data_IF_672619215492
#
_entry.id   IF_672619215492
#
_cell.length_a   1.000
_cell.length_b   1.000
_cell.length_c   1.000
_cell.angle_alpha   90.00
_cell.angle_beta   90.00
_cell.angle_gamma   90.00
#
_symmetry.space_group_name_H-M   'P 1'
#
loop_
_entity.id
_entity.type
_entity.pdbx_description
1 polymer ?
#
# COMPACT_ATOMS: atom_id res chain seq x y z
N UNK A 1 19.53 -11.56 3.49
CA UNK A 1 21.18 -11.49 2.27
C UNK A 1 22.34 -11.60 3.93
N UNK A 2 23.03 -12.69 4.24
CA UNK A 2 23.65 -12.17 5.52
C UNK A 2 25.15 -11.84 5.13
N UNK A 3 25.47 -11.67 3.88
CA UNK A 3 26.33 -11.09 3.85
C UNK A 3 26.46 -10.24 2.40
N UNK A 4 25.60 -9.11 2.16
CA UNK A 4 25.52 -8.69 0.70
C UNK A 4 27.25 -7.72 0.31
N UNK A 5 27.07 -8.11 -1.11
CA UNK A 5 27.91 -7.81 -1.94
C UNK A 5 27.92 -6.58 -2.73
N UNK A 6 28.60 -5.58 -2.68
CA UNK A 6 28.26 -4.26 -3.69
C UNK A 6 27.48 -3.87 -4.64
N UNK A 7 27.35 -5.03 -5.50
CA UNK A 7 26.07 -5.42 -6.36
C UNK A 7 24.82 -5.35 -5.65
N UNK A 8 24.66 -5.96 -4.83
CA UNK A 8 23.60 -6.20 -4.21
C UNK A 8 22.96 -4.82 -3.40
N UNK A 9 23.22 -3.73 -3.66
CA UNK A 9 23.45 -2.31 -3.14
C UNK A 9 22.99 -1.50 -3.95
N UNK A 10 21.72 -0.41 -3.99
CA UNK A 10 22.04 0.61 -4.39
C UNK A 10 22.64 1.63 -4.80
N UNK A 11 23.25 2.06 -5.75
CA UNK A 11 24.08 3.09 -5.76
C UNK A 11 24.02 4.73 -4.82
N UNK A 12 22.48 4.27 -4.71
CA UNK A 12 22.60 5.94 -3.76
C UNK A 12 21.36 5.52 -2.89
N UNK A 13 21.75 6.15 -1.66
CA UNK A 13 21.51 5.99 -0.64
C UNK A 13 21.34 6.73 0.46
N UNK A 14 21.39 7.11 1.85
CA UNK A 14 21.09 7.88 3.05
C UNK A 14 21.99 7.63 4.26
N UNK A 15 22.76 8.50 4.46
CA UNK A 15 23.15 8.70 6.00
C UNK A 15 21.58 9.32 6.86
N UNK A 16 22.00 7.94 7.68
CA UNK A 16 21.29 8.34 8.60
C UNK A 16 21.68 7.75 10.25
N UNK A 17 21.07 8.31 11.49
CA UNK A 17 21.84 8.73 12.55
C UNK A 17 21.02 7.47 13.37
N UNK A 18 21.84 6.34 14.17
CA UNK A 18 20.95 5.37 14.91
C UNK A 18 20.65 6.28 16.52
N UNK A 19 19.46 6.03 16.59
CA UNK A 19 18.90 6.98 17.60
C UNK A 19 18.75 6.11 18.91
N UNK A 20 18.00 4.88 18.37
CA UNK A 20 17.57 3.29 19.55
C UNK A 20 17.82 2.39 18.80
N UNK A 21 17.99 1.37 19.57
CA UNK A 21 17.87 -0.03 19.35
C UNK A 21 17.41 -0.44 20.66
N UNK A 22 16.27 -1.44 19.93
CA UNK A 22 15.95 -2.18 20.83
C UNK A 22 15.41 -3.71 20.58
N UNK A 23 15.21 -5.08 21.78
CA UNK A 23 14.84 -6.29 20.79
C UNK A 23 13.36 -6.17 21.22
N UNK A 24 12.98 -6.89 19.81
CA UNK A 24 11.76 -7.03 19.61
C UNK A 24 10.55 -8.55 20.57
N UNK A 25 9.99 -7.96 21.67
CA UNK A 25 9.30 -8.76 22.53
C UNK A 25 8.65 -10.18 21.77
N UNK A 26 8.99 -10.85 22.73
CA UNK A 26 8.67 -12.39 21.98
C UNK A 26 9.46 -12.88 20.59
N UNK A 27 10.18 -12.06 19.66
CA UNK A 27 10.89 -12.48 18.92
C UNK A 27 12.29 -13.55 19.38
N UNK A 28 12.76 -14.48 18.17
CA UNK A 28 14.21 -14.99 18.96
C UNK A 28 15.06 -14.17 18.14
N UNK A 29 15.96 -12.87 18.84
CA UNK A 29 16.75 -12.02 18.53
C UNK A 29 16.69 -11.27 17.44
N UNK A 30 15.73 -11.00 17.37
CA UNK A 30 15.28 -10.04 16.55
C UNK A 30 15.12 -8.55 17.23
N UNK A 31 16.46 -7.40 16.45
CA UNK A 31 16.01 -6.50 16.88
C UNK A 31 15.40 -4.99 15.93
N UNK A 32 15.25 -3.94 16.45
CA UNK A 32 14.24 -3.23 15.71
C UNK A 32 15.09 -1.58 15.99
N UNK A 33 15.73 -0.89 15.01
CA UNK A 33 16.47 0.38 15.10
C UNK A 33 15.40 1.41 15.25
N UNK A 34 15.38 2.73 15.57
CA UNK A 34 14.77 3.68 15.02
C UNK A 34 15.89 4.67 14.46
N UNK A 35 16.29 4.95 13.22
CA UNK A 35 17.28 5.67 13.00
C UNK A 35 16.61 6.87 12.01
N UNK A 36 17.42 8.06 11.78
CA UNK A 36 17.28 9.57 11.69
C UNK A 36 18.52 9.86 10.47
N UNK A 37 17.23 9.56 9.05
CA UNK A 37 18.11 10.37 7.96
C UNK A 37 18.12 11.46 7.64
N UNK A 38 19.73 12.07 7.30
CA UNK A 38 19.63 13.43 7.38
C UNK A 38 20.36 13.85 5.75
N UNK A 39 20.80 13.10 5.28
CA UNK A 39 21.56 13.52 3.86
C UNK A 39 21.07 12.38 2.94
N UNK A 40 21.42 12.89 1.55
CA UNK A 40 21.30 11.72 0.93
C UNK A 40 23.02 11.81 0.30
N UNK A 41 23.12 10.55 -0.03
CA UNK A 41 24.47 9.85 -0.64
C UNK A 41 24.90 8.32 -1.80
N UNK A 42 25.39 8.96 -2.36
CA UNK A 42 26.45 7.79 -3.50
C UNK A 42 27.36 6.80 -2.61
N UNK A 43 26.87 5.48 -3.18
CA UNK A 43 28.15 4.80 -2.76
C UNK A 43 29.15 4.27 -3.43
N UNK A 44 30.03 4.81 -3.11
CA UNK A 44 31.82 4.44 -4.06
C UNK A 44 32.32 2.97 -3.87
N UNK A 45 32.50 2.81 -2.42
CA UNK A 45 33.23 1.25 -2.35
C UNK A 45 32.27 1.04 -1.00
N UNK A 46 32.22 -0.53 -0.83
CA UNK A 46 32.03 -0.97 0.20
C UNK A 46 33.09 -1.74 0.57
N UNK A 47 33.45 -1.97 2.09
CA UNK A 47 34.21 -2.74 2.89
C UNK A 47 34.01 -3.73 3.92
N UNK A 48 34.56 -4.64 3.81
CA UNK A 48 34.04 -5.78 4.99
C UNK A 48 35.32 -6.02 5.72
N UNK A 49 36.20 -5.47 5.15
CA UNK A 49 37.63 -6.32 6.34
C UNK A 49 37.62 -5.87 7.72
N UNK A 50 36.39 -5.38 8.30
CA UNK A 50 36.29 -5.07 10.13
C UNK A 50 35.01 -6.56 9.90
N UNK A 51 34.92 -6.62 11.17
CA UNK A 51 33.27 -7.04 11.40
C UNK A 51 32.26 -6.63 11.28
N UNK A 52 32.03 -5.64 10.97
CA UNK A 52 31.56 -4.77 10.56
C UNK A 52 31.58 -4.46 8.62
N UNK A 53 30.19 -4.07 7.72
CA UNK A 53 30.57 -2.99 6.88
C UNK A 53 30.67 -1.33 7.10
N UNK A 54 31.63 -1.23 6.61
CA UNK A 54 32.00 0.20 6.02
C UNK A 54 31.76 0.46 4.70
N UNK A 55 31.69 1.66 4.41
CA UNK A 55 31.11 2.28 2.89
C UNK A 55 32.12 3.39 2.79
N UNK A 56 32.80 4.02 1.29
CA UNK A 56 33.11 5.17 0.95
C UNK A 56 32.02 5.65 0.15
N UNK A 57 31.77 6.78 0.72
CA UNK A 57 30.39 7.47 0.21
C UNK A 57 30.95 9.52 -0.58
N UNK A 58 30.05 9.60 -1.10
CA UNK A 58 29.59 11.03 -1.98
C UNK A 58 28.57 11.75 -1.52
N UNK A 59 28.58 12.80 -0.86
CA UNK A 59 27.14 13.70 -0.51
C UNK A 59 26.68 13.79 -1.97
N UNK A 60 25.14 13.90 -2.22
CA UNK A 60 24.50 14.24 -3.08
C UNK A 60 23.94 15.82 -2.73
N UNK A 61 23.78 16.80 -3.49
CA UNK A 61 23.53 17.99 -3.24
C UNK A 61 21.90 18.40 -3.91
N UNK A 62 20.76 18.98 -2.79
CA UNK A 62 19.97 19.41 -3.39
C UNK A 62 19.84 20.32 -4.36
N UNK A 63 19.40 20.51 -5.23
CA UNK A 63 19.40 21.31 -6.21
C UNK A 63 17.61 22.20 -5.86
N UNK A 64 17.80 23.14 -5.36
CA UNK A 64 16.28 23.74 -5.13
C UNK A 64 16.20 25.18 -6.29
N UNK A 65 14.99 24.73 -6.66
CA UNK A 65 14.35 25.76 -7.57
C UNK A 65 14.49 27.06 -7.09
N UNK A 66 14.10 28.29 -7.73
CA UNK A 66 14.42 29.68 -7.84
C UNK A 66 12.81 29.87 -6.43
N UNK A 67 13.44 30.69 -5.43
CA UNK A 67 12.49 30.96 -4.56
C UNK A 67 11.00 31.57 -5.18
N UNK A 68 11.39 32.54 -6.29
CA UNK A 68 10.22 33.24 -6.83
C UNK A 68 9.17 32.18 -7.91
N UNK A 69 9.76 30.47 -8.04
CA UNK A 69 9.36 29.47 -9.16
C UNK A 69 8.00 29.05 -8.76
N UNK A 70 7.00 29.98 -9.24
CA UNK A 70 5.60 29.48 -9.24
C UNK A 70 5.26 28.31 -9.68
N UNK A 71 5.79 27.67 -10.19
CA UNK A 71 5.36 26.06 -11.27
C UNK A 71 5.58 25.22 -10.25
N UNK A 72 6.90 25.62 -9.56
CA UNK A 72 6.83 24.88 -7.73
C UNK A 72 6.32 25.17 -6.84
N UNK A 73 6.03 26.19 -6.97
CA UNK A 73 4.91 26.57 -5.64
C UNK A 73 3.41 25.89 -5.81
N UNK A 74 3.39 25.85 -7.06
CA UNK A 74 1.73 25.45 -7.06
C UNK A 74 1.71 23.78 -6.81
N UNK A 75 2.93 22.91 -7.72
CA UNK A 75 3.29 21.63 -7.52
C UNK A 75 2.93 21.12 -6.21
N UNK A 76 3.75 22.17 -5.45
CA UNK A 76 3.79 21.36 -3.73
C UNK A 76 2.24 21.27 -3.39
N UNK A 77 1.79 22.84 -3.55
CA UNK A 77 -0.15 22.41 -3.23
C UNK A 77 -0.39 21.74 -4.09
N UNK A 78 -0.56 20.68 -5.19
CA UNK A 78 -1.12 19.99 -5.66
C UNK A 78 -0.48 18.69 -5.40
N UNK A 79 0.84 18.49 -4.34
CA UNK A 79 1.15 17.34 -4.15
C UNK A 79 0.52 17.03 -2.24
N UNK A 80 0.14 18.21 -1.33
CA UNK A 80 -0.99 18.79 -0.31
C UNK A 80 -2.26 18.01 -0.87
N UNK A 81 -2.56 18.38 -1.80
CA UNK A 81 -4.02 18.20 -2.21
C UNK A 81 -4.19 16.29 -2.90
N UNK A 82 -3.65 16.63 -3.32
CA UNK A 82 -3.51 14.98 -3.88
C UNK A 82 -2.78 14.05 -2.86
N UNK A 83 -1.94 14.15 -1.61
CA UNK A 83 -2.08 13.11 -0.66
C UNK A 83 -3.60 13.10 0.07
N UNK A 84 -4.10 14.56 0.33
CA UNK A 84 -5.30 14.41 0.99
C UNK A 84 -6.20 13.58 0.35
N UNK A 85 -6.35 13.29 -0.76
CA UNK A 85 -7.60 12.58 -1.11
C UNK A 85 -6.74 11.26 -1.44
N UNK A 86 -5.52 10.61 -1.61
CA UNK A 86 -4.95 9.56 -1.55
C UNK A 86 -5.48 8.86 -0.22
N UNK A 87 -5.14 9.60 1.02
CA UNK A 87 -5.16 9.24 2.56
C UNK A 87 -6.21 8.93 3.10
N UNK A 88 -7.41 9.87 2.45
CA UNK A 88 -9.17 9.89 2.68
C UNK A 88 -9.42 8.59 2.45
N UNK A 89 -9.26 7.99 0.79
CA UNK A 89 -9.08 6.65 -0.05
C UNK A 89 -8.62 5.51 0.74
N UNK A 90 -7.66 5.83 1.79
CA UNK A 90 -6.74 5.04 2.01
C UNK A 90 -7.52 4.70 3.58
N UNK A 91 -8.14 3.72 3.79
CA UNK A 91 -8.39 3.50 5.34
C UNK A 91 -7.50 3.07 6.23
N UNK A 92 -6.35 2.26 6.02
CA UNK A 92 -5.01 1.93 6.24
C UNK A 92 -4.29 2.82 6.81
N UNK A 93 -4.70 3.82 6.29
CA UNK A 93 -3.72 5.38 6.57
C UNK A 93 -4.46 6.05 7.91
N UNK A 94 -3.46 6.20 9.57
CA UNK A 94 -4.33 6.96 10.27
C UNK A 94 -4.69 8.32 10.41
N UNK A 95 -5.65 9.15 10.69
CA UNK A 95 -6.02 10.29 10.44
C UNK A 95 -4.91 11.25 10.83
N UNK A 96 -4.21 10.53 12.12
CA UNK A 96 -3.02 11.36 12.20
C UNK A 96 -1.77 11.49 11.55
N UNK A 97 -1.78 11.12 10.42
CA UNK A 97 -1.09 11.60 9.31
C UNK A 97 -1.19 12.52 8.79
N UNK A 98 -2.20 12.90 8.27
CA UNK A 98 -2.93 14.33 7.92
C UNK A 98 -2.35 15.51 8.60
N UNK A 99 -2.33 15.14 9.77
CA UNK A 99 -2.20 16.23 10.84
C UNK A 99 -0.51 16.61 11.18
N UNK A 100 -0.20 15.24 10.75
CA UNK A 100 1.28 15.02 10.58
C UNK A 100 1.59 16.19 9.21
N UNK A 101 1.25 16.00 8.35
CA UNK A 101 1.67 16.30 7.12
C UNK A 101 1.42 18.16 6.96
N UNK A 102 -0.19 18.40 7.68
CA UNK A 102 0.04 19.86 7.55
C UNK A 102 1.05 20.57 8.60
N UNK A 103 1.35 20.35 9.64
CA UNK A 103 2.33 21.11 10.31
C UNK A 103 3.81 20.96 9.55
N UNK A 104 4.41 20.30 8.70
CA UNK A 104 5.44 20.37 7.41
C UNK A 104 5.33 21.38 7.18
N UNK A 105 6.01 22.84 7.49
CA UNK A 105 6.44 23.71 6.38
C UNK A 105 7.58 23.82 5.43
N UNK A 106 8.56 23.22 5.44
CA UNK A 106 9.81 22.68 4.72
C UNK A 106 9.36 21.80 3.55
N UNK A 107 9.31 22.51 2.07
CA UNK A 107 9.43 21.87 0.82
C UNK A 107 9.99 20.61 0.93
N UNK A 108 11.34 20.40 0.80
CA UNK A 108 11.97 18.90 1.28
C UNK A 108 11.46 18.11 1.82
N UNK A 109 11.08 18.88 2.80
CA UNK A 109 10.63 17.94 4.29
C UNK A 109 9.32 17.19 3.73
N UNK A 110 8.22 17.80 3.29
CA UNK A 110 6.67 17.33 2.65
C UNK A 110 7.39 16.33 1.41
N UNK A 111 8.32 16.49 0.73
CA UNK A 111 8.01 15.84 -0.40
C UNK A 111 8.80 14.09 0.26
N UNK A 112 9.92 14.23 0.67
CA UNK A 112 10.39 13.52 1.51
C UNK A 112 9.79 12.37 2.37
N UNK A 113 8.77 13.02 3.10
CA UNK A 113 7.69 12.19 3.63
C UNK A 113 6.91 11.79 3.20
N UNK A 114 6.29 11.94 2.31
CA UNK A 114 5.05 11.42 1.41
C UNK A 114 6.17 10.25 0.29
N UNK A 115 7.15 10.61 -0.09
CA UNK A 115 7.76 9.30 -0.54
C UNK A 115 8.22 8.49 0.04
N UNK A 116 8.14 8.68 1.06
CA UNK A 116 8.54 7.27 2.18
C UNK A 116 7.46 6.76 2.71
N UNK A 117 6.31 7.32 2.98
CA UNK A 117 5.09 6.74 3.51
C UNK A 117 3.99 6.10 2.78
N UNK A 118 3.78 6.83 1.18
CA UNK A 118 2.92 6.89 0.11
C UNK A 118 2.85 6.13 -0.75
N UNK A 119 4.85 6.00 -1.46
CA UNK A 119 5.45 5.26 -2.64
C UNK A 119 5.79 3.84 -1.64
N UNK A 120 5.15 2.53 -2.30
CA UNK A 120 5.27 1.92 -2.01
C UNK A 120 6.52 0.66 -2.67
N UNK A 121 6.20 1.06 -4.17
CA UNK A 121 7.45 0.54 -4.89
C UNK A 121 8.70 1.04 -4.52
N UNK A 122 9.99 -0.04 -4.58
CA UNK A 122 11.26 0.40 -3.95
C UNK A 122 11.80 0.98 -5.14
N UNK A 123 11.56 0.66 -6.45
CA UNK A 123 12.37 1.46 -7.28
C UNK A 123 11.75 2.68 -7.73
N UNK A 124 10.47 2.95 -7.57
CA UNK A 124 9.69 3.98 -7.24
C UNK A 124 10.68 5.07 -6.64
N UNK A 125 11.00 4.93 -5.29
CA UNK A 125 11.84 5.12 -4.09
C UNK A 125 13.00 5.35 -4.49
N UNK A 126 13.76 4.47 -4.99
CA UNK A 126 15.25 4.94 -5.80
C UNK A 126 15.46 5.71 -7.08
N UNK A 127 14.31 5.85 -7.68
CA UNK A 127 14.14 6.59 -8.72
C UNK A 127 14.05 8.11 -8.12
N UNK A 128 12.99 8.47 -7.10
CA UNK A 128 13.00 9.82 -6.30
C UNK A 128 14.52 10.26 -5.15
N UNK A 129 15.21 8.92 -4.87
CA UNK A 129 16.23 9.79 -4.15
C UNK A 129 17.52 9.64 -4.84
N UNK A 130 17.30 9.26 -5.89
CA UNK A 130 18.43 9.50 -7.31
C UNK A 130 18.14 10.76 -8.01
N UNK A 131 17.16 11.54 -7.56
CA UNK A 131 17.20 12.97 -8.41
C UNK A 131 17.17 14.03 -7.84
N UNK A 132 18.41 14.80 -7.93
CA UNK A 132 18.94 15.59 -7.24
C UNK A 132 18.73 17.09 -7.66
N UNK A 133 17.64 17.08 -8.61
CA UNK A 133 16.60 18.24 -8.69
C UNK A 133 15.44 18.28 -7.64
N UNK A 134 14.84 19.21 -6.84
CA UNK A 134 13.72 19.10 -5.99
C UNK A 134 12.61 19.32 -6.96
N UNK A 135 12.71 20.25 -8.36
CA UNK A 135 11.58 20.18 -8.59
C UNK A 135 11.04 19.15 -9.59
N UNK A 136 11.92 18.55 -10.06
CA UNK A 136 12.04 17.37 -10.60
C UNK A 136 11.63 15.98 -10.10
N UNK A 137 12.31 16.17 -9.12
CA UNK A 137 11.84 15.29 -8.24
C UNK A 137 10.00 15.09 -7.65
N UNK A 138 9.79 16.71 -7.40
CA UNK A 138 8.09 16.59 -7.37
C UNK A 138 7.24 16.33 -7.99
N UNK A 139 7.90 16.16 -9.08
CA UNK A 139 6.76 16.22 -10.56
C UNK A 139 7.08 14.53 -10.71
N UNK A 140 8.18 14.02 -10.63
CA UNK A 140 8.05 12.43 -10.07
C UNK A 140 7.15 11.99 -9.39
N UNK A 141 6.83 12.45 -8.31
CA UNK A 141 6.36 12.25 -6.93
C UNK A 141 5.02 12.09 -7.19
N UNK A 142 4.59 13.30 -8.11
CA UNK A 142 2.96 13.42 -8.30
C UNK A 142 2.81 12.76 -9.57
N UNK A 143 3.26 12.36 -10.12
CA UNK A 143 3.17 11.23 -11.27
C UNK A 143 2.58 9.72 -10.10
N UNK A 144 3.81 9.28 -9.47
CA UNK A 144 3.75 8.28 -8.84
C UNK A 144 2.41 8.07 -7.72
N UNK A 145 2.23 9.41 -6.75
CA UNK A 145 1.02 9.61 -5.99
C UNK A 145 -0.13 9.22 -7.22
N UNK A 146 -0.36 10.25 -8.09
CA UNK A 146 -1.79 10.00 -8.90
C UNK A 146 -1.36 8.48 -9.48
N UNK A 147 -0.77 8.04 -9.49
CA UNK A 147 -0.78 6.12 -10.09
C UNK A 147 -1.38 5.67 -8.70
N UNK A 148 -1.04 5.79 -7.90
CA UNK A 148 -1.48 4.95 -6.34
C UNK A 148 -2.81 4.96 -6.08
N UNK A 149 -3.01 6.73 -6.33
CA UNK A 149 -4.47 7.17 -6.01
C UNK A 149 -5.19 6.43 -7.20
N UNK A 150 -5.06 6.17 -8.29
CA UNK A 150 -5.85 5.15 -8.99
C UNK A 150 -5.82 3.92 -8.86
N UNK A 151 -4.45 3.53 -8.66
CA UNK A 151 -4.98 2.21 -8.24
C UNK A 151 -5.25 1.85 -7.00
N UNK A 152 -5.43 2.49 -6.05
CA UNK A 152 -6.52 2.58 -4.68
C UNK A 152 -8.14 2.61 -5.20
N UNK A 153 -8.24 3.58 -6.30
CA UNK A 153 -9.66 3.58 -6.47
C UNK A 153 -10.42 2.50 -7.33
N UNK A 154 -9.11 1.60 -7.75
CA UNK A 154 -9.56 0.56 -8.74
C UNK A 154 -9.86 -0.65 -7.93
N UNK A 155 -8.64 -0.63 -6.94
CA UNK A 155 -9.00 -1.73 -5.62
C UNK A 155 -9.96 -1.72 -4.76
N UNK A 156 -10.56 -0.30 -4.37
CA UNK A 156 -11.65 -0.39 -4.23
C UNK A 156 -12.87 -0.60 -4.96
N UNK A 157 -13.15 0.07 -5.91
CA UNK A 157 -14.18 -0.86 -6.70
C UNK A 157 -14.19 -2.04 -6.68
N UNK A 158 -13.01 -3.12 -6.95
CA UNK A 158 -13.67 -4.58 -7.37
C UNK A 158 -13.90 -5.18 -5.72
N UNK A 159 -13.76 -4.63 -4.40
CA UNK A 159 -13.86 -4.87 -3.46
C UNK A 159 -15.13 -4.77 -3.07
N UNK A 160 -16.07 -3.40 -3.27
CA UNK A 160 -17.18 -2.76 -3.41
C UNK A 160 -18.16 -3.79 -4.32
N UNK A 161 -17.49 -4.27 -5.39
CA UNK A 161 -18.68 -5.49 -6.25
C UNK A 161 -18.47 -6.52 -6.10
N UNK A 162 -17.38 -7.08 -5.62
CA UNK A 162 -17.23 -8.41 -5.00
C UNK A 162 -17.80 -8.46 -3.51
N UNK A 163 -18.32 -7.92 -2.65
CA UNK A 163 -19.47 -7.66 -1.46
C UNK A 163 -20.78 -7.70 -2.27
N UNK A 164 -20.72 -6.54 -3.03
CA UNK A 164 -22.09 -6.87 -3.63
C UNK A 164 -22.55 -7.75 -4.30
N UNK A 165 -21.63 -8.65 -4.68
CA UNK A 165 -21.87 -9.84 -5.07
C UNK A 165 -22.15 -11.10 -3.93
N UNK A 166 -21.22 -10.94 -3.35
CA UNK A 166 -21.24 -11.91 -1.71
C UNK A 166 -22.78 -11.81 -1.11
N UNK A 167 -23.20 -10.39 -0.72
CA UNK A 167 -24.60 -9.97 0.13
C UNK A 167 -25.17 -10.63 -0.64
N UNK A 168 -25.80 -10.56 -2.31
CA UNK A 168 -26.79 -10.83 -3.16
C UNK A 168 -26.93 -12.49 -3.39
N UNK A 169 -25.39 -13.36 -3.51
CA UNK A 169 -25.13 -14.81 -3.12
C UNK A 169 -26.17 -15.31 -1.57
N UNK A 170 -25.54 -14.54 -0.64
CA UNK A 170 -26.41 -14.75 0.68
C UNK A 170 -27.55 -14.45 1.05
N UNK A 171 -28.00 -13.45 -0.09
CA UNK A 171 -29.21 -13.04 0.36
C UNK A 171 -30.31 -14.24 -0.53
N UNK A 172 -29.99 -14.99 -1.84
CA UNK A 172 -30.57 -15.92 -2.73
C UNK A 172 -30.71 -17.04 -2.00
N UNK A 173 -29.43 -17.68 -1.00
CA UNK A 173 -28.99 -18.71 -0.25
C UNK A 173 -30.19 -18.90 1.03
N UNK A 174 -30.29 -17.78 1.52
CA UNK A 174 -31.50 -17.00 2.69
C UNK A 174 -33.04 -17.80 2.30
N UNK A 175 -33.18 -16.82 0.91
CA UNK A 175 -34.34 -17.31 0.62
C UNK A 175 -34.39 -18.43 0.10
N UNK A 176 -33.83 -19.29 -1.05
CA UNK A 176 -34.07 -21.00 -1.07
C UNK A 176 -33.96 -21.36 0.52
N UNK A 177 -33.46 -21.37 1.22
CA UNK A 177 -33.03 -22.00 2.90
C UNK A 177 -34.91 -21.65 3.29
N UNK A 178 -35.58 -20.77 3.11
CA UNK A 178 -36.61 -20.01 3.95
C UNK A 178 -37.87 -20.99 3.62
N UNK A 179 -37.46 -20.88 1.61
CA UNK A 179 -38.72 -21.67 0.86
C UNK A 179 -38.59 -23.15 1.21
N UNK A 180 -37.25 -23.80 0.97
CA UNK A 180 -37.24 -24.61 2.00
C UNK A 180 -37.97 -25.39 3.01
N UNK A 181 -37.84 -24.32 3.97
CA UNK A 181 -38.17 -24.93 5.49
C UNK A 181 -40.30 -24.57 5.07
N UNK A 182 -40.56 -23.76 4.57
CA UNK A 182 -41.92 -23.38 4.25
C UNK A 182 -42.10 -24.69 3.68
N UNK A 183 -41.79 -25.58 2.66
CA UNK A 183 -42.33 -26.46 1.95
C UNK A 183 -42.48 -27.73 2.96
N UNK A 184 -41.45 -27.50 3.69
CA UNK A 184 -40.73 -29.05 4.39
C UNK A 184 -42.00 -28.81 5.98
N UNK A 185 -42.38 -27.73 6.15
CA UNK A 185 -43.59 -27.23 7.33
C UNK A 185 -44.91 -27.79 6.71
N UNK A 186 -45.23 -27.03 5.36
CA UNK A 186 -46.77 -27.89 4.32
C UNK A 186 -46.46 -28.79 4.44
N UNK A 187 -45.60 -29.49 4.49
CA UNK A 187 -45.33 -30.99 4.38
C UNK A 187 -45.81 -31.00 2.69
N UNK A 188 -44.92 -30.65 2.19
CA UNK A 188 -44.77 -30.77 0.73
C UNK A 188 -43.11 -31.49 0.41
N UNK A 189 -43.32 -32.25 1.19
CA UNK A 189 -41.68 -33.41 0.63
C UNK A 189 -42.07 -34.23 -0.94
N UNK A 190 -41.91 -33.13 -1.31
CA UNK A 190 -41.30 -33.15 -3.26
C UNK A 190 -41.47 -34.64 -3.34
N UNK A 191 -42.43 -35.07 -3.54
CA UNK A 191 -43.05 -36.34 -4.41
C UNK A 191 -44.62 -36.20 -3.50
N UNK A 192 -45.52 -35.90 -4.31
CA UNK A 192 -46.77 -35.97 -4.13
C UNK A 192 -47.10 -37.74 -4.33
N UNK A 193 -47.85 -38.36 -3.13
CA UNK A 193 -48.23 -39.89 -3.07
C UNK A 193 -49.18 -39.94 -4.23
N UNK A 194 -49.07 -39.01 -4.86
CA UNK A 194 -50.28 -38.81 -6.02
C UNK A 194 -49.66 -39.70 -7.29
N UNK A 195 -48.27 -39.21 -6.87
CA UNK A 195 -46.75 -39.16 -8.92
C UNK A 195 -46.28 -41.17 -8.51
N UNK A 196 -46.30 -41.46 -6.71
CA UNK A 196 -45.88 -42.56 -6.53
C UNK A 196 -47.00 -43.71 -6.80
N UNK A 197 -48.56 -43.28 -6.50
CA UNK A 197 -49.75 -43.92 -7.02
C UNK A 197 -49.73 -44.23 -8.34
N UNK A 198 -49.47 -42.60 -9.14
CA UNK A 198 -49.42 -43.18 -10.77
C UNK A 198 -48.53 -43.65 -11.17
N UNK A 199 -47.08 -43.53 -10.90
CA UNK A 199 -45.95 -44.63 -11.13
C UNK A 199 -46.40 -46.02 -11.12
N UNK A 200 -46.85 -45.99 -9.92
CA UNK A 200 -47.03 -47.91 -9.54
C UNK A 200 -48.32 -48.29 -10.81
N UNK A 201 -49.11 -47.31 -10.76
CA UNK A 201 -50.52 -47.64 -11.78
C UNK A 201 -50.00 -47.60 -12.87
N UNK A 202 -48.99 -47.29 -13.55
CA UNK A 202 -48.43 -47.35 -14.80
C UNK A 202 -47.77 -48.35 -15.38
N UNK A 203 -47.15 -49.19 -13.72
CA UNK A 203 -45.97 -50.42 -14.31
C UNK A 203 -46.97 -51.69 -14.29
N UNK A 204 -48.45 -51.45 -13.65
CA UNK A 204 -49.32 -52.69 -13.56
C UNK A 204 -50.07 -52.86 -14.55
N UNK A 205 -50.19 -52.40 -15.57
CA UNK A 205 -51.03 -52.89 -16.72
C UNK A 205 -50.40 -53.84 -17.80
N UNK A 206 -50.33 -54.88 -17.59
CA UNK A 206 -50.32 -55.96 -18.83
C UNK A 206 -49.96 -55.36 -20.64
#
# INVERSE_FOLDING_TARGET
MDYPIQEDLFEVGVYAKLVKEFEVPGSNNEHSAIVIASARCRLKSLDDANNFFTAETEMIPEVFPAEDDKEFAAAVEGLRQGVEIYVKMNDDIPNEAMVALQNISNHLSIVNFVASNIVSNIYDKIMLLEEDNMKLRLFKLLKVLNRETQFLHIKKNIQNKTRADIDEQQKEYFLHQQIKNIREELGDSGESEDKRELKKKAFLKP
#
